data_IF_328603974899
#
_entry.id   IF_328603974899
#
_cell.length_a   1.000
_cell.length_b   1.000
_cell.length_c   1.000
_cell.angle_alpha   90.00
_cell.angle_beta   90.00
_cell.angle_gamma   90.00
#
_symmetry.space_group_name_H-M   'P 1'
#
loop_
_entity.id
_entity.type
_entity.pdbx_description
1 polymer ?
#
# COMPACT_ATOMS: atom_id res chain seq x y z
N UNK A 1 28.67 -9.40 30.03
CA UNK A 1 29.19 -9.28 28.90
C UNK A 1 29.47 -7.87 28.38
N UNK A 2 30.76 -6.98 28.15
CA UNK A 2 30.95 -5.92 27.94
C UNK A 2 30.58 -5.49 26.27
N UNK A 3 29.50 -4.44 26.53
CA UNK A 3 29.48 -3.87 25.12
C UNK A 3 30.79 -2.66 24.68
N UNK A 4 31.24 -3.71 23.44
CA UNK A 4 32.54 -2.60 23.42
C UNK A 4 32.26 -1.74 22.51
N UNK A 5 32.93 -0.81 23.12
CA UNK A 5 32.46 0.84 22.31
C UNK A 5 33.36 0.65 20.99
N UNK A 6 32.57 0.99 19.97
CA UNK A 6 33.38 1.02 18.90
C UNK A 6 33.55 2.61 18.44
N UNK A 7 34.71 2.74 18.05
CA UNK A 7 35.62 3.90 18.26
C UNK A 7 35.47 4.40 17.06
N UNK A 8 35.08 5.88 16.78
CA UNK A 8 34.60 6.84 15.58
C UNK A 8 35.92 6.37 14.57
N UNK A 9 35.01 6.04 13.12
CA UNK A 9 36.59 6.08 12.31
C UNK A 9 37.61 6.68 12.27
N UNK A 10 37.14 7.98 12.24
CA UNK A 10 37.78 9.41 12.74
C UNK A 10 39.50 8.42 12.99
N UNK A 11 39.01 7.87 14.04
CA UNK A 11 40.09 7.30 15.61
C UNK A 11 41.00 6.03 15.30
N UNK A 12 40.63 5.58 14.10
CA UNK A 12 41.21 4.85 13.90
C UNK A 12 42.73 4.86 13.00
N UNK A 13 43.75 3.77 12.91
CA UNK A 13 44.76 3.61 12.47
C UNK A 13 44.32 3.37 11.02
N UNK A 14 45.31 3.51 9.98
CA UNK A 14 44.77 3.69 8.58
C UNK A 14 45.07 1.67 8.50
N UNK A 15 45.50 1.25 8.97
CA UNK A 15 45.56 -0.02 9.21
C UNK A 15 44.38 -0.77 9.62
N UNK A 16 44.16 -0.22 10.84
CA UNK A 16 42.53 -0.48 11.21
C UNK A 16 41.76 -0.64 10.32
N UNK A 17 41.16 0.38 9.83
CA UNK A 17 40.42 0.98 8.88
C UNK A 17 40.77 -0.02 7.53
N UNK A 18 41.90 -0.33 6.83
CA UNK A 18 41.23 -1.30 6.06
C UNK A 18 40.72 -2.64 6.34
N UNK A 19 41.05 -3.38 7.20
CA UNK A 19 40.41 -4.24 8.17
C UNK A 19 39.30 -3.97 8.22
N UNK A 20 38.65 -2.88 9.20
CA UNK A 20 37.64 -2.79 9.10
C UNK A 20 36.63 -2.91 7.71
N UNK A 21 37.07 -2.35 6.36
CA UNK A 21 36.54 -2.23 5.23
C UNK A 21 36.12 -3.63 4.85
N UNK A 22 37.18 -4.69 4.52
CA UNK A 22 37.46 -5.89 4.62
C UNK A 22 36.46 -6.66 4.64
N UNK A 23 36.40 -6.02 6.44
CA UNK A 23 34.85 -7.05 7.08
C UNK A 23 33.56 -6.93 6.60
N UNK A 24 33.43 -5.54 6.50
CA UNK A 24 32.64 -4.36 5.52
C UNK A 24 31.53 -5.32 4.35
N UNK A 25 33.24 -5.42 3.55
CA UNK A 25 32.68 -6.02 2.16
C UNK A 25 32.23 -7.50 2.57
N UNK A 26 32.81 -8.70 3.67
CA UNK A 26 32.96 -9.36 3.81
C UNK A 26 30.64 -9.61 4.51
N UNK A 27 30.70 -8.81 4.59
CA UNK A 27 29.29 -9.07 5.67
C UNK A 27 28.69 -8.73 4.49
N UNK A 28 28.71 -7.48 3.71
CA UNK A 28 27.79 -7.05 2.74
C UNK A 28 27.61 -8.47 1.59
N UNK A 29 28.80 -8.93 0.79
CA UNK A 29 28.46 -10.46 0.07
C UNK A 29 27.68 -11.51 0.98
N UNK A 30 27.65 -11.97 1.88
CA UNK A 30 26.92 -12.97 2.77
C UNK A 30 25.70 -12.16 2.47
N UNK A 31 24.93 -11.00 2.76
CA UNK A 31 24.20 -10.72 3.12
C UNK A 31 23.40 -10.44 1.98
N UNK A 32 24.02 -10.14 0.70
CA UNK A 32 23.50 -9.88 -0.41
C UNK A 32 23.21 -11.67 -0.71
N UNK A 33 23.84 -12.45 -0.85
CA UNK A 33 23.60 -14.19 -1.20
C UNK A 33 22.79 -14.37 0.19
N UNK A 34 22.26 -14.10 0.93
CA UNK A 34 21.37 -14.74 1.96
C UNK A 34 19.87 -14.44 1.38
N UNK A 35 19.65 -12.64 1.09
CA UNK A 35 18.41 -12.00 0.69
C UNK A 35 18.28 -12.55 -0.86
N UNK A 36 19.38 -12.90 -1.66
CA UNK A 36 19.06 -14.17 -3.39
C UNK A 36 18.45 -14.91 -2.95
N UNK A 37 18.79 -16.04 -1.56
CA UNK A 37 18.15 -16.99 -1.56
C UNK A 37 17.14 -17.44 -0.96
N UNK A 38 16.76 -16.16 -0.13
CA UNK A 38 15.11 -16.23 0.32
C UNK A 38 14.34 -15.35 -0.54
N UNK A 39 14.88 -14.53 -1.25
CA UNK A 39 13.91 -14.74 -2.56
C UNK A 39 13.77 -15.73 -3.32
N UNK A 40 14.84 -16.36 -3.72
CA UNK A 40 14.51 -17.29 -4.58
C UNK A 40 13.22 -18.32 -4.09
N UNK A 41 13.43 -18.80 -2.53
CA UNK A 41 12.87 -19.92 -2.03
C UNK A 41 11.37 -19.27 -1.80
N UNK A 42 10.73 -17.63 -1.78
CA UNK A 42 9.57 -17.25 -1.92
C UNK A 42 8.82 -17.33 -2.78
N UNK A 43 9.82 -17.36 -4.02
CA UNK A 43 9.24 -16.69 -5.40
C UNK A 43 9.33 -18.15 -5.77
N UNK A 44 9.76 -19.85 -5.23
CA UNK A 44 9.66 -21.12 -5.90
C UNK A 44 8.12 -21.62 -4.86
N UNK A 45 8.26 -20.98 -3.39
CA UNK A 45 6.98 -21.45 -2.63
C UNK A 45 5.78 -20.42 -3.23
N UNK A 46 5.84 -19.88 -3.58
CA UNK A 46 4.58 -19.17 -4.54
C UNK A 46 4.23 -20.05 -5.54
N UNK A 47 5.25 -20.66 -6.19
CA UNK A 47 4.82 -20.83 -7.72
C UNK A 47 4.27 -22.27 -7.57
N UNK A 48 4.44 -23.13 -6.07
CA UNK A 48 3.56 -24.49 -5.92
C UNK A 48 2.43 -24.38 -5.37
N UNK A 49 1.93 -23.14 -4.82
CA UNK A 49 0.71 -22.58 -4.46
C UNK A 49 -0.31 -22.59 -6.01
N UNK A 50 -0.89 -23.58 -6.51
CA UNK A 50 -1.66 -23.62 -7.41
C UNK A 50 -2.73 -22.87 -6.97
N UNK A 51 -3.08 -21.56 -7.14
CA UNK A 51 -3.67 -20.57 -6.75
C UNK A 51 -5.19 -20.85 -7.54
N UNK A 52 -6.28 -21.38 -6.82
CA UNK A 52 -7.73 -21.96 -7.37
C UNK A 52 -8.20 -20.38 -7.95
N UNK A 53 -8.87 -20.01 -9.13
CA UNK A 53 -9.22 -18.97 -9.62
C UNK A 53 -10.18 -18.04 -8.74
N UNK A 54 -10.05 -17.06 -8.05
CA UNK A 54 -10.20 -16.50 -7.06
C UNK A 54 -11.19 -16.09 -8.17
N UNK A 55 -12.57 -16.43 -7.75
CA UNK A 55 -14.07 -16.31 -7.59
C UNK A 55 -13.94 -14.36 -8.34
N UNK A 56 -14.22 -13.84 -9.01
CA UNK A 56 -14.54 -12.10 -9.19
C UNK A 56 -15.84 -12.01 -8.63
N UNK A 57 -15.12 -10.34 -7.93
CA UNK A 57 -15.91 -10.16 -6.73
C UNK A 57 -16.80 -9.13 -7.70
N UNK A 58 -18.08 -9.83 -7.24
CA UNK A 58 -18.97 -8.76 -8.06
C UNK A 58 -19.58 -7.74 -7.16
N UNK A 59 -19.26 -6.36 -7.97
CA UNK A 59 -19.40 -4.82 -7.38
C UNK A 59 -21.19 -4.92 -7.23
N UNK A 60 -22.00 -5.66 -8.15
CA UNK A 60 -22.99 -5.15 -8.42
C UNK A 60 -24.29 -5.56 -7.13
N UNK A 61 -23.87 -6.20 -6.15
CA UNK A 61 -24.12 -6.52 -4.85
C UNK A 61 -24.04 -6.14 -4.05
N UNK A 62 -23.19 -4.39 -4.33
CA UNK A 62 -23.18 -3.72 -3.48
C UNK A 62 -23.00 -2.16 -3.73
N UNK A 63 -23.98 -1.19 -2.74
CA UNK A 63 -23.64 0.14 -3.28
C UNK A 63 -22.42 0.97 -2.69
N UNK A 64 -22.59 2.09 -3.62
CA UNK A 64 -21.24 3.48 -3.34
C UNK A 64 -21.68 3.93 -1.84
N UNK A 65 -20.84 5.04 -1.78
CA UNK A 65 -20.49 5.75 -0.22
C UNK A 65 -19.75 6.87 -0.71
N UNK A 66 -20.25 8.02 -0.61
CA UNK A 66 -19.42 9.05 -1.14
C UNK A 66 -18.14 9.16 -0.11
N UNK A 67 -17.43 9.33 0.61
CA UNK A 67 -16.43 9.63 1.65
C UNK A 67 -15.08 10.85 1.59
N UNK A 68 -15.06 11.13 3.00
CA UNK A 68 -13.69 11.42 2.23
C UNK A 68 -12.47 10.44 3.69
N UNK A 69 -11.57 10.90 2.86
CA UNK A 69 -10.40 10.06 3.97
C UNK A 69 -9.21 11.03 4.22
N UNK A 70 -8.49 11.17 5.03
CA UNK A 70 -7.34 12.08 5.46
C UNK A 70 -6.61 10.40 5.99
N UNK A 71 -4.79 10.37 5.34
CA UNK A 71 -4.24 9.73 5.04
C UNK A 71 -2.86 11.07 5.54
N UNK A 72 -1.98 9.92 5.32
CA UNK A 72 -0.84 10.35 5.94
C UNK A 72 0.33 9.02 5.14
N UNK A 73 1.47 9.36 4.51
CA UNK A 73 2.17 9.38 3.64
C UNK A 73 3.50 9.81 4.03
N UNK A 74 4.67 9.19 3.88
CA UNK A 74 6.18 9.23 4.20
C UNK A 74 6.54 9.55 2.38
N UNK A 75 7.10 10.36 2.22
CA UNK A 75 7.01 10.65 0.83
C UNK A 75 8.47 10.67 0.07
N UNK A 76 9.87 10.19 0.65
CA UNK A 76 11.02 10.04 0.53
C UNK A 76 11.68 9.10 -0.89
N UNK A 77 10.10 8.24 -1.20
CA UNK A 77 10.65 6.87 -1.90
C UNK A 77 9.67 7.29 -3.25
N UNK A 78 9.32 8.01 -3.11
CA UNK A 78 7.63 8.55 -4.35
C UNK A 78 8.17 9.81 -5.23
N UNK A 79 7.67 9.74 -6.55
CA UNK A 79 7.39 10.56 -7.44
C UNK A 79 6.40 11.74 -7.16
N UNK A 80 5.70 11.89 -5.63
CA UNK A 80 4.92 13.06 -5.74
C UNK A 80 3.83 12.05 -5.42
N UNK A 81 2.64 12.96 -5.25
CA UNK A 81 0.69 12.74 -4.68
C UNK A 81 0.32 11.69 -6.01
N UNK A 82 0.72 12.68 -7.24
CA UNK A 82 -0.06 12.79 -8.54
C UNK A 82 0.43 11.26 -9.18
N UNK A 83 -0.21 10.20 -9.72
CA UNK A 83 0.32 9.86 -10.97
C UNK A 83 0.40 10.29 -12.28
N UNK A 84 1.11 9.91 -12.38
CA UNK A 84 2.09 10.17 -13.83
C UNK A 84 1.72 9.26 -14.83
N UNK A 85 1.57 9.21 -16.15
CA UNK A 85 1.92 8.24 -17.29
C UNK A 85 2.96 7.65 -17.66
N UNK A 86 4.47 8.46 -16.87
CA UNK A 86 5.93 8.00 -16.62
C UNK A 86 5.84 6.89 -16.09
N UNK A 87 5.20 6.78 -14.34
CA UNK A 87 5.83 5.83 -13.06
C UNK A 87 4.64 5.79 -12.26
N UNK A 88 4.33 4.27 -11.73
CA UNK A 88 3.56 4.15 -11.03
C UNK A 88 4.35 4.11 -9.39
N UNK A 89 5.12 4.83 -9.20
CA UNK A 89 5.80 5.19 -8.40
C UNK A 89 5.12 6.83 -7.87
N UNK A 90 4.09 6.66 -7.53
CA UNK A 90 3.37 7.97 -7.10
C UNK A 90 2.49 7.25 -5.60
N UNK A 91 2.25 8.34 -4.86
CA UNK A 91 1.64 8.07 -4.05
C UNK A 91 -0.15 7.54 -3.75
N UNK A 92 -0.71 8.38 -5.25
CA UNK A 92 -2.19 8.19 -5.49
C UNK A 92 -1.86 6.53 -6.15
N UNK A 93 -1.06 6.17 -7.04
CA UNK A 93 -0.45 4.89 -7.78
C UNK A 93 -1.47 3.52 -7.04
N UNK A 94 -0.14 3.96 -5.80
CA UNK A 94 -0.43 2.60 -4.71
C UNK A 94 -1.51 2.48 -3.90
N UNK A 95 -2.39 4.10 -3.64
CA UNK A 95 -3.71 4.28 -3.55
C UNK A 95 -4.78 3.63 -3.54
N UNK A 96 -4.65 3.13 -5.13
CA UNK A 96 -5.60 3.18 -5.78
C UNK A 96 -5.31 1.35 -6.27
N UNK A 97 -4.36 1.05 -6.08
CA UNK A 97 -3.48 -0.45 -5.98
C UNK A 97 -4.40 -0.89 -4.75
N UNK A 98 -4.07 -0.29 -3.82
CA UNK A 98 -4.51 -1.25 -2.60
C UNK A 98 -6.14 -1.01 -2.46
N UNK A 99 -7.13 0.04 -3.04
CA UNK A 99 -8.29 0.32 -3.15
C UNK A 99 -8.94 -0.76 -3.88
N UNK A 100 -7.95 -1.09 -5.14
CA UNK A 100 -9.01 -2.26 -6.06
C UNK A 100 -8.30 -3.56 -5.58
N UNK A 101 -7.19 -3.98 -4.86
CA UNK A 101 -6.85 -4.72 -4.06
C UNK A 101 -8.01 -5.30 -3.26
N UNK A 102 -8.27 -4.02 -2.19
CA UNK A 102 -9.44 -4.55 -0.98
C UNK A 102 -10.36 -4.92 -1.57
N UNK A 103 -11.16 -4.44 -3.05
CA UNK A 103 -12.42 -4.45 -3.72
C UNK A 103 -13.05 -3.11 -3.14
N UNK A 104 -12.80 -2.49 -2.46
CA UNK A 104 -13.63 -1.17 -2.27
C UNK A 104 -13.67 -0.21 -3.19
N UNK A 105 -13.34 0.00 -4.87
CA UNK A 105 -13.60 0.13 -5.67
C UNK A 105 -13.20 -0.56 -7.19
N UNK A 106 -14.07 -0.37 -8.12
CA UNK A 106 -13.55 -1.45 -9.53
C UNK A 106 -12.66 -0.77 -10.08
N UNK A 107 -12.86 1.03 -10.29
CA UNK A 107 -11.95 1.19 -10.99
C UNK A 107 -11.56 3.21 -10.73
N UNK A 108 -10.42 3.40 -11.21
CA UNK A 108 -10.46 4.73 -10.48
C UNK A 108 -11.21 5.94 -11.56
N UNK A 109 -11.33 5.82 -12.51
CA UNK A 109 -12.42 6.76 -13.54
C UNK A 109 -13.71 6.84 -13.01
N UNK A 110 -14.66 5.47 -12.22
CA UNK A 110 -15.87 5.70 -12.16
C UNK A 110 -15.97 6.00 -10.52
N UNK A 111 -14.79 6.11 -9.71
CA UNK A 111 -14.66 6.18 -8.11
C UNK A 111 -15.17 7.57 -7.76
N UNK A 112 -15.15 8.87 -8.70
CA UNK A 112 -15.60 10.38 -8.77
C UNK A 112 -14.57 10.66 -7.30
N UNK A 113 -13.32 10.52 -7.68
CA UNK A 113 -12.10 10.99 -6.74
C UNK A 113 -11.61 12.34 -7.12
N UNK A 114 -11.69 12.84 -6.03
CA UNK A 114 -10.95 14.16 -5.83
C UNK A 114 -9.84 14.28 -4.63
N UNK A 115 -9.14 15.03 -4.66
CA UNK A 115 -7.63 15.23 -4.04
C UNK A 115 -7.57 16.77 -3.52
N UNK A 116 -7.16 16.83 -2.44
CA UNK A 116 -7.47 18.26 -1.95
C UNK A 116 -6.16 18.90 -2.47
N UNK A 117 -5.10 18.36 -2.26
CA UNK A 117 -3.73 18.77 -2.67
C UNK A 117 -2.56 17.78 -3.35
N UNK A 118 -1.80 18.30 -4.29
CA UNK A 118 -0.58 17.54 -5.19
C UNK A 118 0.49 18.06 -4.01
N UNK A 119 1.26 17.02 -3.71
CA UNK A 119 2.62 16.90 -3.63
C UNK A 119 4.08 16.67 -4.36
N UNK A 120 4.51 17.62 -4.44
CA UNK A 120 6.23 17.11 -5.25
C UNK A 120 6.69 15.70 -4.30
N UNK A 121 7.37 15.38 -5.73
CA UNK A 121 8.44 14.31 -5.54
C UNK A 121 9.13 14.20 -3.73
N UNK A 122 9.81 13.53 -3.15
CA UNK A 122 9.94 13.56 -1.81
C UNK A 122 9.30 13.81 -0.38
N UNK A 123 8.09 14.94 -1.16
CA UNK A 123 7.59 15.58 -0.17
C UNK A 123 6.37 14.47 0.55
N UNK A 124 6.47 14.25 2.06
CA UNK A 124 5.69 13.82 3.05
C UNK A 124 4.54 14.61 3.26
N UNK A 125 3.50 13.61 3.47
CA UNK A 125 1.83 14.48 4.03
C UNK A 125 1.71 13.92 5.26
N UNK A 126 1.14 14.54 6.44
CA UNK A 126 0.10 13.64 7.66
C UNK A 126 -1.20 14.06 7.17
N UNK A 127 -1.87 15.07 6.69
CA UNK A 127 -3.07 15.78 6.51
C UNK A 127 -3.80 15.77 5.08
N UNK A 128 -3.15 15.44 4.32
CA UNK A 128 -3.21 14.91 2.61
C UNK A 128 -5.38 14.47 3.00
N UNK A 129 -6.59 14.88 1.77
CA UNK A 129 -7.00 14.83 1.90
C UNK A 129 -7.62 14.33 0.77
N UNK A 130 -8.55 12.81 0.32
CA UNK A 130 -8.84 12.65 -0.60
C UNK A 130 -10.45 12.62 -0.24
N UNK A 131 -11.46 12.43 -1.68
CA UNK A 131 -12.93 12.19 -1.56
C UNK A 131 -12.86 11.13 -2.49
N UNK A 132 -13.97 10.50 -2.33
CA UNK A 132 -14.28 9.20 -3.88
C UNK A 132 -15.31 8.38 -2.82
N UNK A 133 -15.47 7.75 -4.12
CA UNK A 133 -17.08 6.74 -4.23
C UNK A 133 -16.84 5.47 -3.61
N UNK A 134 -16.69 4.98 -2.40
CA UNK A 134 -16.37 3.30 -1.98
C UNK A 134 -17.41 2.77 -1.95
N UNK A 135 -17.36 1.82 -1.80
CA UNK A 135 -18.23 0.03 -1.63
C UNK A 135 -18.55 0.56 0.06
N UNK A 136 -19.79 0.36 0.02
CA UNK A 136 -20.74 0.35 1.51
C UNK A 136 -21.21 -1.03 1.54
N UNK A 137 -21.51 -1.15 2.42
CA UNK A 137 -22.05 -2.37 3.66
C UNK A 137 -23.21 -2.32 3.44
N UNK A 138 -23.43 -1.23 3.90
CA UNK A 138 -25.40 -0.05 3.58
C UNK A 138 -25.54 -0.45 2.50
N UNK A 139 -26.94 -0.48 2.79
CA UNK A 139 -28.22 -0.52 1.64
C UNK A 139 -28.90 0.75 1.47
N UNK A 140 -28.87 1.47 2.50
CA UNK A 140 -29.67 3.27 2.70
C UNK A 140 -28.98 3.74 3.32
N UNK A 141 -29.34 5.14 3.62
CA UNK A 141 -28.52 6.15 4.80
C UNK A 141 -27.79 7.42 4.01
N UNK A 142 -27.07 8.17 5.28
CA UNK A 142 -26.74 8.98 4.42
C UNK A 142 -25.53 9.16 3.59
N UNK A 143 -25.76 9.93 2.18
CA UNK A 143 -24.11 9.72 1.26
C UNK A 143 -24.35 8.40 0.16
N UNK A 144 -25.61 7.01 0.80
CA UNK A 144 -25.28 6.04 0.10
C UNK A 144 -26.09 6.35 -1.29
N UNK A 145 -25.29 5.34 -2.47
CA UNK A 145 -25.35 5.77 -3.55
C UNK A 145 -25.96 4.76 -4.35
N UNK A 146 -27.12 4.01 -4.20
CA UNK A 146 -27.72 3.00 -5.30
C UNK A 146 -27.04 2.58 -6.35
N UNK A 147 -26.23 2.07 -7.06
CA UNK A 147 -26.11 1.43 -8.64
C UNK A 147 -27.54 1.04 -9.01
N UNK A 148 -27.63 1.49 -10.58
CA UNK A 148 -28.96 1.64 -10.87
C UNK A 148 -29.16 0.04 -11.71
N UNK A 149 -28.71 -0.72 -11.48
CA UNK A 149 -28.17 -2.10 -11.73
C UNK A 149 -27.52 -2.98 -10.38
N UNK A 150 -27.60 -2.32 -9.54
CA UNK A 150 -27.38 -2.73 -8.10
C UNK A 150 -28.73 -3.86 -7.89
N UNK A 151 -27.94 -5.30 -7.09
CA UNK A 151 -28.94 -6.45 -6.29
C UNK A 151 -28.39 -6.27 -4.76
N UNK A 152 -27.98 -4.95 -4.31
CA UNK A 152 -27.48 -4.75 -3.04
C UNK A 152 -28.62 -5.45 -1.55
N UNK A 153 -30.14 -4.49 -2.14
CA UNK A 153 -30.85 -4.87 -1.16
C UNK A 153 -31.44 -6.37 -1.00
N UNK A 154 -31.04 -7.06 -1.97
CA UNK A 154 -31.22 -8.23 -2.19
C UNK A 154 -29.97 -9.34 -1.23
N UNK A 155 -29.32 -8.56 -1.20
CA UNK A 155 -27.58 -9.39 -0.65
C UNK A 155 -27.61 -9.79 0.65
N UNK A 156 -28.26 -11.44 0.91
CA UNK A 156 -27.75 -11.81 2.17
C UNK A 156 -26.22 -11.08 2.95
N UNK A 157 -26.17 -11.58 4.49
CA UNK A 157 -25.26 -11.33 5.34
C UNK A 157 -25.58 -9.63 6.03
N UNK A 158 -24.40 -9.27 6.66
CA UNK A 158 -24.81 -8.29 7.32
C UNK A 158 -24.54 -6.84 6.17
N UNK A 159 -26.20 -5.98 6.35
CA UNK A 159 -26.30 -4.54 5.44
C UNK A 159 -26.13 -3.65 6.73
N UNK A 160 -25.77 -3.31 7.12
CA UNK A 160 -26.17 -2.27 8.41
C UNK A 160 -24.91 -1.43 9.46
N UNK A 161 -23.85 -2.35 9.38
CA UNK A 161 -22.62 -2.05 9.68
C UNK A 161 -21.75 -1.75 8.46
N UNK A 162 -20.95 -0.31 8.73
CA UNK A 162 -20.64 0.25 7.52
C UNK A 162 -18.83 -0.60 7.65
N UNK A 163 -18.43 -0.52 6.29
CA UNK A 163 -17.39 -0.86 5.91
C UNK A 163 -16.14 -0.41 7.27
N UNK A 164 -15.19 -0.93 7.97
CA UNK A 164 -14.20 -0.04 8.51
C UNK A 164 -12.92 0.25 7.39
N UNK A 165 -12.93 1.45 6.65
CA UNK A 165 -12.52 1.67 5.47
C UNK A 165 -10.65 1.51 6.37
N UNK A 166 -10.89 1.97 7.12
CA UNK A 166 -8.78 2.72 8.12
C UNK A 166 -8.61 1.31 8.12
N UNK A 167 -8.78 0.38 8.86
CA UNK A 167 -8.64 -0.80 9.29
C UNK A 167 -8.24 -1.69 7.97
N UNK A 168 -9.19 -1.81 6.54
CA UNK A 168 -8.94 -2.61 6.06
C UNK A 168 -7.35 -2.35 4.77
N UNK A 169 -7.56 -0.60 4.74
CA UNK A 169 -6.17 -0.12 4.13
C UNK A 169 -5.21 -0.28 4.73
N UNK A 170 -4.99 -0.82 5.85
CA UNK A 170 -3.69 -0.70 6.46
C UNK A 170 -3.60 -1.88 7.03
N UNK A 171 -4.09 -3.22 6.54
CA UNK A 171 -3.92 -4.24 6.79
C UNK A 171 -3.06 -4.82 5.90
#
# INVERSE_FOLDING_TARGET
MALSETRKPEELTREELIVKVNQLQEIVSRLESTNNTTTEQLVIQKKQRKQKPQRKFDFTKYNARHVALKIAYLGWSYDGFQSQDTTDNTIEARLFEALTKTRLIEKRQTSNYHRCGRTDKGVSAFGQVISLDLRTNLTEGAGVIPRPEGTANHREGDNTTEINYVYILNK
#
